data_IF_324732688517
#
_entry.id   IF_324732688517
#
_cell.length_a   1.000
_cell.length_b   1.000
_cell.length_c   1.000
_cell.angle_alpha   90.00
_cell.angle_beta   90.00
_cell.angle_gamma   90.00
#
_symmetry.space_group_name_H-M   'P 1'
#
loop_
_entity.id
_entity.type
_entity.pdbx_description
1 polymer ?
#
# COMPACT_ATOMS: atom_id res chain seq x y z
N UNK A 1 4.27 -11.62 -31.51
CA UNK A 1 4.39 -10.81 -30.34
C UNK A 1 3.09 -9.91 -29.81
N UNK A 2 2.73 -10.68 -28.81
CA UNK A 2 1.89 -10.18 -27.70
C UNK A 2 1.84 -8.91 -27.34
N UNK A 3 1.08 -7.72 -27.39
CA UNK A 3 1.29 -6.78 -26.69
C UNK A 3 0.33 -6.73 -25.62
N UNK A 4 0.86 -7.15 -24.55
CA UNK A 4 0.35 -6.77 -23.16
C UNK A 4 0.28 -5.70 -22.62
N UNK A 5 -0.31 -4.51 -23.39
CA UNK A 5 -0.62 -2.90 -23.19
C UNK A 5 -2.17 -2.48 -22.92
N UNK A 6 -2.75 -2.00 -22.10
CA UNK A 6 -3.85 -1.55 -21.64
C UNK A 6 -5.49 -2.62 -21.12
N UNK A 7 -5.00 -3.34 -20.07
CA UNK A 7 -5.98 -3.96 -19.30
C UNK A 7 -5.80 -3.66 -18.13
N UNK A 8 -4.88 -1.71 -17.55
CA UNK A 8 -4.86 -2.19 -16.23
C UNK A 8 -5.09 -0.65 -15.76
N UNK A 9 -6.23 -0.05 -16.29
CA UNK A 9 -6.47 1.35 -15.81
C UNK A 9 -8.01 1.64 -15.59
N UNK A 10 -8.30 0.07 -15.51
CA UNK A 10 -9.67 -0.45 -14.34
C UNK A 10 -9.47 -1.05 -13.41
N UNK A 11 -9.44 -0.40 -12.17
CA UNK A 11 -9.96 -1.99 -11.29
C UNK A 11 -10.84 -2.86 -12.13
N UNK A 12 -10.03 -4.39 -11.25
CA UNK A 12 -10.78 -5.42 -11.13
C UNK A 12 -11.98 -5.40 -10.22
N UNK A 13 -13.25 -4.61 -11.05
CA UNK A 13 -14.67 -4.57 -10.17
C UNK A 13 -14.79 -5.81 -9.98
N UNK A 14 -14.33 -6.73 -8.84
CA UNK A 14 -14.67 -8.07 -8.51
C UNK A 14 -16.58 -7.98 -8.65
N UNK A 15 -16.56 -9.30 -8.91
CA UNK A 15 -17.85 -9.95 -8.78
C UNK A 15 -19.15 -9.08 -8.17
N UNK A 16 -19.98 -8.91 -9.57
CA UNK A 16 -21.21 -8.49 -9.18
C UNK A 16 -22.46 -9.09 -8.67
N UNK A 17 -21.77 -9.59 -6.79
CA UNK A 17 -23.03 -9.55 -6.36
C UNK A 17 -22.22 -9.53 -4.85
N UNK A 18 -23.68 -8.03 -4.73
CA UNK A 18 -24.04 -7.86 -3.32
C UNK A 18 -22.99 -6.94 -2.81
N UNK A 19 -22.96 -5.41 -2.76
CA UNK A 19 -22.81 -5.11 -1.24
C UNK A 19 -21.53 -4.88 -0.71
N UNK A 20 -20.66 -5.46 -0.95
CA UNK A 20 -19.31 -5.28 -0.19
C UNK A 20 -18.98 -3.97 -0.23
N UNK A 21 -18.31 -3.59 0.99
CA UNK A 21 -17.47 -2.27 1.37
C UNK A 21 -16.30 -2.65 0.01
N UNK A 22 -15.34 -2.30 -0.80
CA UNK A 22 -14.68 -2.12 -1.69
C UNK A 22 -13.43 -2.75 -1.09
N UNK A 23 -13.06 -4.25 -1.26
CA UNK A 23 -11.62 -4.22 -0.61
C UNK A 23 -10.06 -3.58 -0.25
N UNK A 24 -10.00 -3.09 0.29
CA UNK A 24 -8.90 -1.80 0.39
C UNK A 24 -7.56 -2.28 -0.82
N UNK A 25 -7.62 -1.29 -2.02
CA UNK A 25 -6.49 -1.47 -2.48
C UNK A 25 -5.24 -1.45 -2.14
N UNK A 26 -4.30 -2.50 -2.97
CA UNK A 26 -2.84 -2.55 -2.25
C UNK A 26 -2.11 -1.74 -2.01
N UNK A 27 -2.31 -0.74 -2.71
CA UNK A 27 -1.31 0.68 -2.36
C UNK A 27 -1.65 1.23 -1.34
N UNK A 28 -2.93 1.54 -0.69
CA UNK A 28 -3.37 1.78 0.64
C UNK A 28 -3.03 0.89 1.72
N UNK A 29 -2.89 0.07 1.54
CA UNK A 29 -2.39 -1.31 2.66
C UNK A 29 -0.48 -0.86 2.83
N UNK A 30 -0.42 -1.05 1.72
CA UNK A 30 1.53 -0.29 1.41
C UNK A 30 1.41 0.60 2.13
N UNK A 31 0.83 1.25 1.72
CA UNK A 31 1.01 3.22 2.48
C UNK A 31 0.76 3.24 4.03
N UNK A 32 -0.21 2.76 4.49
CA UNK A 32 -0.41 2.21 5.71
C UNK A 32 0.89 1.62 6.41
N UNK A 33 0.80 0.83 5.98
CA UNK A 33 2.53 -0.05 6.24
C UNK A 33 3.81 0.39 6.71
N UNK A 34 3.92 1.38 5.38
CA UNK A 34 5.18 1.79 5.51
C UNK A 34 5.22 3.08 6.16
N UNK A 35 4.23 4.17 6.42
CA UNK A 35 3.41 4.58 7.14
C UNK A 35 4.08 4.83 9.14
N UNK A 36 3.88 2.87 9.35
CA UNK A 36 3.85 2.51 10.58
C UNK A 36 5.24 2.19 10.28
N UNK A 37 6.00 1.84 10.21
CA UNK A 37 7.24 1.30 10.01
C UNK A 37 8.41 2.46 10.13
N UNK A 38 7.85 3.77 9.08
CA UNK A 38 8.43 5.26 9.40
C UNK A 38 8.22 5.20 10.79
N UNK A 39 7.25 5.32 11.31
CA UNK A 39 7.05 5.94 12.41
C UNK A 39 7.27 4.86 13.86
N UNK A 40 7.65 3.31 13.71
CA UNK A 40 7.87 2.93 14.52
C UNK A 40 9.40 3.21 14.78
N UNK A 41 10.27 3.36 13.67
CA UNK A 41 11.62 4.16 13.94
C UNK A 41 11.85 5.06 13.78
N UNK A 42 10.80 5.90 14.33
CA UNK A 42 10.76 7.89 14.68
C UNK A 42 11.51 8.40 13.09
N UNK A 43 11.25 7.75 12.31
CA UNK A 43 11.95 8.58 10.88
C UNK A 43 11.62 9.82 10.28
N UNK A 44 11.63 11.09 10.05
CA UNK A 44 10.90 11.69 9.39
C UNK A 44 10.60 11.49 7.99
N UNK A 45 9.29 12.12 7.78
CA UNK A 45 8.79 12.05 6.17
C UNK A 45 9.89 12.44 5.62
N UNK A 46 10.41 13.47 5.25
CA UNK A 46 11.57 14.29 4.85
C UNK A 46 12.60 13.48 4.92
N UNK A 47 13.35 12.77 5.88
CA UNK A 47 14.97 11.99 6.02
C UNK A 47 14.56 10.66 5.00
N UNK A 48 13.59 10.57 5.40
CA UNK A 48 12.84 8.73 4.43
C UNK A 48 12.96 8.89 2.94
N UNK A 49 12.36 10.48 2.58
CA UNK A 49 12.17 10.95 1.13
C UNK A 49 13.31 10.81 0.43
N UNK A 50 14.64 11.48 1.60
CA UNK A 50 16.27 12.26 0.95
C UNK A 50 16.39 10.49 1.13
N UNK A 51 16.64 10.05 1.98
CA UNK A 51 16.96 8.59 1.97
C UNK A 51 16.80 7.83 0.61
N UNK A 52 15.08 7.61 0.20
CA UNK A 52 15.10 6.80 -0.90
C UNK A 52 15.02 7.30 -2.08
N UNK A 53 15.58 8.63 -2.11
CA UNK A 53 15.53 9.58 -3.43
C UNK A 53 14.81 9.96 -4.09
N UNK A 54 13.43 10.08 -3.28
CA UNK A 54 12.23 10.51 -3.91
C UNK A 54 11.83 11.77 -3.44
N UNK A 55 10.75 12.44 -4.00
CA UNK A 55 10.24 14.13 -3.24
C UNK A 55 9.28 13.72 -2.07
N UNK A 56 9.50 14.76 -0.64
CA UNK A 56 8.60 14.21 0.41
C UNK A 56 6.89 14.44 -0.21
N UNK A 57 6.25 14.99 -1.22
CA UNK A 57 5.22 15.28 -1.53
C UNK A 57 4.75 13.89 -2.42
N UNK A 58 5.95 12.91 -2.55
CA UNK A 58 5.43 12.21 -3.29
C UNK A 58 5.27 10.85 -2.29
N UNK A 59 6.25 10.85 -1.39
CA UNK A 59 5.91 10.12 -0.42
C UNK A 59 5.00 9.92 0.47
N UNK A 60 4.23 11.12 0.79
CA UNK A 60 3.56 11.44 1.36
C UNK A 60 1.97 10.90 0.46
N UNK A 61 1.91 11.38 -0.23
CA UNK A 61 0.96 10.21 -1.47
C UNK A 61 1.10 8.81 -1.54
N UNK A 62 2.34 8.51 -1.19
CA UNK A 62 2.64 7.06 -1.16
C UNK A 62 2.15 6.17 -0.03
N UNK A 63 2.35 7.35 1.48
CA UNK A 63 1.76 6.57 2.68
C UNK A 63 0.07 7.05 3.01
N UNK A 64 -0.09 7.54 1.60
CA UNK A 64 -1.83 7.88 1.71
C UNK A 64 -2.59 7.03 0.66
N UNK A 65 -1.76 5.85 0.22
CA UNK A 65 -2.40 5.10 -1.03
C UNK A 65 -3.38 5.70 -2.07
N UNK A 66 -2.13 6.70 -2.23
CA UNK A 66 -2.85 7.88 -3.61
C UNK A 66 -1.90 7.64 -4.76
N UNK A 67 -0.84 6.76 -4.62
CA UNK A 67 -0.11 6.17 -6.30
C UNK A 67 0.61 5.04 -5.97
N UNK A 68 0.26 4.33 -7.11
CA UNK A 68 0.57 3.07 -7.38
C UNK A 68 2.30 3.18 -7.46
N UNK A 69 3.11 2.12 -6.64
CA UNK A 69 4.30 2.15 -6.37
C UNK A 69 4.97 1.07 -7.33
N UNK A 70 6.24 1.42 -8.20
CA UNK A 70 6.94 0.33 -8.86
C UNK A 70 7.90 -0.66 -7.53
N UNK A 71 7.98 -1.82 -7.90
CA UNK A 71 9.07 -2.82 -6.69
C UNK A 71 10.51 -2.02 -6.46
N UNK A 72 10.75 -1.80 -7.68
CA UNK A 72 12.36 -1.15 -7.10
C UNK A 72 12.09 -0.10 -6.26
N UNK A 73 11.01 1.00 -6.45
CA UNK A 73 11.03 2.14 -5.54
C UNK A 73 10.66 1.67 -3.90
N UNK A 74 9.40 0.86 -4.19
CA UNK A 74 9.02 0.06 -2.65
C UNK A 74 10.49 -0.69 -2.15
N UNK A 75 11.29 -1.31 -2.99
CA UNK A 75 12.45 -2.07 -2.47
C UNK A 75 13.61 -0.63 -2.06
N UNK A 76 13.74 0.25 -2.31
CA UNK A 76 14.15 1.38 -2.33
C UNK A 76 13.85 2.10 -0.68
N UNK A 77 12.30 2.63 -0.66
CA UNK A 77 11.77 2.78 0.81
C UNK A 77 12.38 2.10 1.86
N UNK A 78 11.95 0.56 1.59
CA UNK A 78 12.20 -0.24 2.60
C UNK A 78 13.91 -0.73 3.11
N UNK A 79 14.71 -0.49 2.20
CA UNK A 79 15.92 0.02 2.38
C UNK A 79 16.65 1.14 2.90
N UNK A 80 15.37 1.94 2.97
CA UNK A 80 15.91 3.40 3.62
C UNK A 80 15.45 3.30 5.01
N UNK A 81 14.37 2.17 5.21
CA UNK A 81 13.32 1.54 6.78
C UNK A 81 14.43 0.98 7.29
N UNK A 82 15.44 0.27 6.49
CA UNK A 82 15.77 -0.86 7.06
C UNK A 82 15.28 -1.86 7.59
N UNK A 83 14.03 -2.29 6.53
CA UNK A 83 13.30 -3.30 6.77
C UNK A 83 13.09 -3.93 5.25
N UNK A 84 12.05 -5.32 5.31
CA UNK A 84 12.32 -6.20 4.04
C UNK A 84 10.75 -5.57 3.48
N UNK A 85 11.13 -5.93 2.15
CA UNK A 85 10.12 -5.84 1.04
C UNK A 85 8.72 -6.92 1.71
N UNK A 86 9.29 -8.43 2.50
CA UNK A 86 8.22 -9.13 2.67
C UNK A 86 7.57 -8.75 4.13
N UNK A 87 8.31 -7.99 4.89
CA UNK A 87 7.54 -7.82 6.28
C UNK A 87 6.98 -6.73 5.65
N UNK A 88 7.06 -5.62 5.13
CA UNK A 88 5.68 -4.90 4.66
C UNK A 88 5.07 -5.01 3.87
N UNK A 89 5.11 -6.23 2.87
CA UNK A 89 4.04 -6.99 2.92
C UNK A 89 3.01 -8.28 3.71
N UNK A 90 3.51 -8.51 4.42
CA UNK A 90 2.86 -9.11 5.57
C UNK A 90 1.81 -8.17 6.36
N UNK A 91 2.58 -6.74 6.89
CA UNK A 91 1.87 -5.96 7.82
C UNK A 91 0.54 -5.31 6.87
N UNK A 92 0.72 -5.13 5.52
CA UNK A 92 -0.23 -5.21 4.45
C UNK A 92 -0.83 -5.82 4.06
N UNK A 93 -0.95 -7.06 4.27
CA UNK A 93 -2.32 -8.48 4.40
C UNK A 93 -2.61 -8.35 5.07
N UNK A 94 -1.74 -8.15 6.55
CA UNK A 94 -2.29 -8.18 7.76
C UNK A 94 -3.73 -7.30 7.86
N UNK A 95 -3.40 -6.07 8.06
CA UNK A 95 -4.70 -5.05 7.59
C UNK A 95 -5.51 -4.94 6.35
N UNK A 96 -4.83 -5.38 5.51
CA UNK A 96 -6.17 -5.70 4.75
C UNK A 96 -6.98 -6.67 5.10
N UNK A 97 -6.54 -8.33 5.89
CA UNK A 97 -7.62 -9.07 6.58
C UNK A 97 -8.40 -8.86 7.80
N UNK A 98 -7.69 -7.48 8.45
CA UNK A 98 -8.89 -6.99 9.42
C UNK A 98 -9.80 -6.03 8.82
N UNK A 99 -9.56 -5.27 8.04
CA UNK A 99 -10.60 -3.93 6.93
C UNK A 99 -11.83 -5.14 6.53
N UNK A 100 -10.99 -5.98 5.62
CA UNK A 100 -12.30 -7.39 5.18
C UNK A 100 -13.47 -7.42 6.25
N UNK A 101 -12.54 -8.00 7.38
CA UNK A 101 -13.52 -8.97 8.41
C UNK A 101 -14.07 -8.02 9.76
N UNK A 102 -13.70 -6.06 9.05
CA UNK A 102 -14.99 -5.68 10.12
C UNK A 102 -15.73 -5.21 9.01
N UNK A 103 -15.61 -5.06 8.15
CA UNK A 103 -16.59 -4.95 6.91
C UNK A 103 -17.77 -6.12 6.91
N UNK A 104 -17.06 -7.25 7.19
CA UNK A 104 -18.37 -8.26 7.57
C UNK A 104 -18.07 -8.45 8.68
N UNK A 105 -18.47 -8.01 10.28
CA UNK A 105 -18.38 -7.71 11.39
C UNK A 105 -19.99 -6.75 11.38
N UNK A 106 -19.85 -5.58 10.45
CA UNK A 106 -20.99 -4.44 10.15
C UNK A 106 -21.85 -4.63 9.74
N UNK A 107 -21.91 -6.18 9.19
CA UNK A 107 -23.28 -7.00 7.86
C UNK A 107 -23.95 -7.38 9.23
N UNK A 108 -23.25 -8.23 10.08
CA UNK A 108 -23.90 -9.07 11.54
C UNK A 108 -24.83 -8.12 12.28
N UNK A 109 -24.28 -7.06 12.67
CA UNK A 109 -24.83 -6.71 13.68
C UNK A 109 -26.29 -5.46 13.00
#
# INVERSE_FOLDING_TARGET
>A
MMKYTAVLDKPVTGNETTGSLPEPLLREALGAALRAFRADKGITLRELAETSRVSPGYLSELERGRKEVSSELLASVCHALGTSVSDVLIEAAGTMAMRSAEADLVRVS
#
